data_IF_707235104723
#
_entry.id   IF_707235104723
#
_cell.length_a   1.000
_cell.length_b   1.000
_cell.length_c   1.000
_cell.angle_alpha   90.00
_cell.angle_beta   90.00
_cell.angle_gamma   90.00
#
_symmetry.space_group_name_H-M   'P 1'
#
loop_
_entity.id
_entity.type
_entity.pdbx_description
1 polymer ?
#
# COMPACT_ATOMS: atom_id res chain seq x y z
N UNK A 1 5.03 6.54 -10.76
CA UNK A 1 6.26 6.42 -11.10
C UNK A 1 6.87 7.42 -12.01
N UNK A 2 7.13 6.95 -13.28
CA UNK A 2 8.20 8.32 -13.83
C UNK A 2 7.31 9.53 -14.17
N UNK A 3 6.27 9.97 -13.87
CA UNK A 3 5.33 11.28 -13.92
C UNK A 3 5.44 11.82 -12.52
N UNK A 4 5.68 11.00 -11.44
CA UNK A 4 5.09 11.77 -10.51
C UNK A 4 6.10 12.64 -9.47
N UNK A 5 7.88 11.39 -10.10
CA UNK A 5 8.61 12.43 -10.02
C UNK A 5 9.65 13.07 -10.41
N UNK A 6 8.87 13.98 -11.33
CA UNK A 6 9.63 14.66 -12.10
C UNK A 6 10.78 14.59 -13.02
N UNK A 7 10.85 13.23 -13.90
CA UNK A 7 12.37 12.03 -14.06
C UNK A 7 13.11 12.68 -13.00
N UNK A 8 13.25 12.83 -11.77
CA UNK A 8 14.37 13.47 -10.53
C UNK A 8 14.59 12.31 -9.55
N UNK A 9 15.98 11.23 -10.81
CA UNK A 9 15.84 10.27 -9.73
C UNK A 9 16.58 10.39 -8.71
N UNK A 10 17.85 10.92 -8.16
CA UNK A 10 18.60 11.84 -7.41
C UNK A 10 17.83 11.99 -6.07
N UNK A 11 16.95 12.44 -6.07
CA UNK A 11 16.13 13.43 -4.86
C UNK A 11 15.49 12.39 -3.88
N UNK A 12 15.95 12.00 -2.55
CA UNK A 12 15.02 10.98 -1.57
C UNK A 12 13.62 11.62 -1.68
N UNK A 13 13.28 11.05 -2.19
CA UNK A 13 11.66 10.94 -2.12
C UNK A 13 11.10 9.71 -1.31
N UNK A 14 11.15 10.01 -0.26
CA UNK A 14 10.03 8.84 0.79
C UNK A 14 8.61 8.36 0.36
N UNK A 15 8.11 9.27 -0.38
CA UNK A 15 6.61 9.14 -0.49
C UNK A 15 6.79 7.86 -1.73
N UNK A 16 7.81 7.78 -2.70
CA UNK A 16 7.75 6.59 -3.74
C UNK A 16 7.81 5.32 -3.16
N UNK A 17 8.19 5.41 -1.92
CA UNK A 17 7.76 4.23 -1.42
C UNK A 17 6.55 3.61 -1.07
N UNK A 18 5.33 4.96 -0.54
CA UNK A 18 4.18 4.94 -0.66
C UNK A 18 3.71 4.33 -2.01
N UNK A 19 3.68 4.67 -3.23
CA UNK A 19 3.46 4.65 -3.94
C UNK A 19 3.52 3.17 -4.75
N UNK A 20 5.21 2.67 -4.04
CA UNK A 20 4.92 1.28 -4.47
C UNK A 20 4.42 0.26 -3.42
N UNK A 21 4.15 0.75 -2.47
CA UNK A 21 3.10 -0.44 -1.96
C UNK A 21 1.57 -0.20 -2.12
N UNK A 22 0.97 1.17 -2.09
CA UNK A 22 -0.02 1.17 -3.15
C UNK A 22 -0.35 -0.15 -4.35
N UNK A 23 0.92 0.30 -5.28
CA UNK A 23 0.82 -0.43 -6.24
C UNK A 23 0.95 -1.73 -6.12
N UNK A 24 1.63 -2.40 -4.99
CA UNK A 24 1.55 -3.82 -4.77
C UNK A 24 0.12 -4.04 -3.97
N UNK A 25 -0.26 -2.96 -3.12
CA UNK A 25 -1.71 -3.78 -2.49
C UNK A 25 -2.80 -3.96 -4.04
N UNK A 26 -2.94 -3.20 -5.08
CA UNK A 26 -3.33 -3.33 -5.95
C UNK A 26 -3.14 -4.94 -6.53
N UNK A 27 -1.89 -4.85 -6.49
CA UNK A 27 -1.99 -6.09 -7.24
C UNK A 27 -2.34 -7.65 -6.24
N UNK A 28 -1.82 -7.23 -5.18
CA UNK A 28 -2.56 -8.65 -4.23
C UNK A 28 -4.01 -8.36 -4.05
N UNK A 29 -4.36 -7.36 -4.03
CA UNK A 29 -6.01 -7.72 -4.67
C UNK A 29 -6.81 -8.37 -6.12
N UNK A 30 -5.93 -7.89 -6.82
CA UNK A 30 -6.37 -8.35 -7.79
C UNK A 30 -5.96 -10.24 -7.97
N UNK A 31 -5.08 -10.74 -7.62
CA UNK A 31 -4.90 -12.19 -6.99
C UNK A 31 -6.06 -12.71 -7.01
N UNK A 32 -5.91 -14.12 -6.88
CA UNK A 32 -7.09 -15.52 -6.59
C UNK A 32 -6.32 -16.04 -5.91
N UNK A 33 -6.88 -15.99 -4.47
CA UNK A 33 -6.24 -17.09 -3.17
C UNK A 33 -6.97 -17.62 -3.70
N UNK A 34 -6.54 -19.07 -2.89
CA UNK A 34 -7.69 -20.32 -2.39
C UNK A 34 -8.35 -19.55 -1.26
N UNK A 35 -10.08 -19.54 -1.55
CA UNK A 35 -10.87 -19.50 -0.67
C UNK A 35 -11.17 -20.38 0.56
N UNK A 36 -10.44 -19.18 1.89
CA UNK A 36 -10.79 -19.49 3.34
C UNK A 36 -12.08 -18.83 3.76
N UNK A 37 -12.65 -18.89 5.26
CA UNK A 37 -12.93 -17.96 5.72
C UNK A 37 -12.42 -16.75 5.87
N UNK A 38 -11.07 -17.11 6.25
CA UNK A 38 -10.27 -15.93 6.89
C UNK A 38 -9.80 -15.10 5.36
N UNK A 39 -9.78 -15.46 4.35
CA UNK A 39 -9.27 -15.09 3.42
C UNK A 39 -9.73 -13.72 2.72
N UNK A 40 -11.45 -13.88 3.25
CA UNK A 40 -12.42 -13.11 2.71
C UNK A 40 -12.27 -11.66 3.92
N UNK A 41 -11.74 -11.82 5.41
CA UNK A 41 -11.64 -10.89 6.36
C UNK A 41 -10.18 -10.10 5.82
N UNK A 42 -9.59 -10.81 5.34
CA UNK A 42 -7.69 -10.24 5.06
C UNK A 42 -8.17 -9.51 3.63
N UNK A 43 -9.24 -9.77 2.52
CA UNK A 43 -9.17 -8.79 1.23
C UNK A 43 -9.99 -7.76 1.24
N UNK A 44 -10.68 -7.88 2.80
CA UNK A 44 -11.70 -6.65 2.71
C UNK A 44 -11.07 -5.87 3.77
N UNK A 45 -9.93 -6.25 4.55
CA UNK A 45 -8.91 -5.09 4.99
C UNK A 45 -8.16 -4.80 4.36
N UNK A 46 -7.61 -5.46 3.89
CA UNK A 46 -6.27 -5.20 2.52
C UNK A 46 -7.33 -3.61 1.66
N UNK A 47 -8.22 -4.43 1.06
CA UNK A 47 -8.63 -3.54 -0.30
C UNK A 47 -9.17 -2.05 0.51
N UNK A 48 -9.42 -1.89 2.11
CA UNK A 48 -9.68 -0.83 2.56
C UNK A 48 -8.04 0.04 2.98
N UNK A 49 -7.21 -0.84 3.27
CA UNK A 49 -5.87 -0.86 3.02
C UNK A 49 -5.67 0.33 2.22
N UNK A 50 -5.62 -0.22 0.81
CA UNK A 50 -5.16 -0.12 -0.78
C UNK A 50 -5.69 1.50 -0.64
N UNK A 51 -7.30 1.52 -0.60
CA UNK A 51 -7.92 3.00 -0.15
C UNK A 51 -7.40 4.20 0.24
N UNK A 52 -6.76 3.73 1.49
CA UNK A 52 -6.01 4.85 2.47
C UNK A 52 -4.66 4.99 2.47
N UNK A 53 -4.09 3.66 2.01
CA UNK A 53 -2.27 4.22 1.80
C UNK A 53 -1.85 5.55 0.91
N UNK A 54 -2.61 5.80 0.09
CA UNK A 54 -2.18 7.13 -0.68
C UNK A 54 -2.16 8.19 0.30
N UNK A 55 -2.57 8.27 1.28
CA UNK A 55 -2.82 9.69 2.36
C UNK A 55 -1.54 9.65 3.25
N UNK A 56 -0.71 8.52 3.54
CA UNK A 56 0.60 8.64 4.15
C UNK A 56 1.52 9.06 3.36
N UNK A 57 2.32 10.12 4.22
CA UNK A 57 3.88 10.87 3.56
C UNK A 57 4.54 9.77 2.90
N UNK A 58 5.02 9.04 4.74
CA UNK A 58 6.01 8.64 4.88
C UNK A 58 5.95 6.69 4.62
N UNK A 59 6.60 6.11 4.24
CA UNK A 59 6.42 4.10 4.90
C UNK A 59 6.69 3.85 5.90
N UNK A 60 7.17 5.14 7.03
CA UNK A 60 7.24 4.75 8.52
C UNK A 60 6.17 4.84 9.47
N UNK A 61 5.72 6.02 8.52
CA UNK A 61 4.16 6.49 8.99
C UNK A 61 3.03 5.76 9.28
N UNK A 62 3.43 4.90 7.36
CA UNK A 62 2.08 3.95 7.11
C UNK A 62 2.18 2.80 8.33
N UNK A 63 3.49 2.30 8.45
CA UNK A 63 4.00 1.53 9.20
C UNK A 63 3.08 1.51 10.76
N UNK A 64 3.43 2.84 11.56
CA UNK A 64 3.45 2.84 12.55
C UNK A 64 2.06 3.55 12.88
N UNK A 65 1.32 4.06 11.86
CA UNK A 65 -0.23 4.10 12.30
C UNK A 65 -1.51 3.42 11.03
N UNK A 66 -0.83 2.43 10.82
CA UNK A 66 -1.71 2.02 9.72
C UNK A 66 -2.64 1.16 10.51
N UNK A 67 -3.79 1.29 10.86
CA UNK A 67 -4.72 0.18 11.82
C UNK A 67 -4.57 -1.44 10.97
N UNK A 68 -3.98 -1.72 9.77
CA UNK A 68 -4.36 -2.71 9.66
C UNK A 68 -2.09 -3.41 10.06
N UNK A 69 -1.59 -2.92 10.03
CA UNK A 69 -0.19 -3.42 10.48
C UNK A 69 -0.83 -3.33 12.51
N UNK A 70 -1.41 -2.36 13.08
CA UNK A 70 -1.41 -2.35 14.70
C UNK A 70 -2.47 -3.73 15.25
N UNK A 71 -1.10 -4.83 15.89
CA UNK A 71 -2.33 -5.61 16.52
C UNK A 71 -2.57 -5.37 17.88
#
# INVERSE_FOLDING_TARGET
>A
MRQANSNEWSGYQPHSNVLWIHYLSDKLCSMKFRRSAGMRKIKAALTRFHNGVLQYTFATDLLNNCPMFQS
#
